data_IF_114322265780
#
_entry.id   IF_114322265780
#
_cell.length_a   1.000
_cell.length_b   1.000
_cell.length_c   1.000
_cell.angle_alpha   90.00
_cell.angle_beta   90.00
_cell.angle_gamma   90.00
#
_symmetry.space_group_name_H-M   'P 1'
#
loop_
_entity.id
_entity.type
_entity.pdbx_description
1 polymer ?
#
# COMPACT_ATOMS: atom_id res chain seq x y z
N UNK A 1 3.44 -7.28 9.68
CA UNK A 1 3.94 -5.28 9.24
C UNK A 1 3.28 -5.55 7.92
N UNK A 2 1.84 -4.34 7.56
CA UNK A 2 0.87 -4.04 6.74
C UNK A 2 1.72 -3.38 5.82
N UNK A 3 1.79 -3.70 4.58
CA UNK A 3 2.67 -3.01 3.48
C UNK A 3 1.16 -2.31 2.78
N UNK A 4 0.78 -1.18 2.25
CA UNK A 4 -0.28 -0.22 1.52
C UNK A 4 0.58 0.48 0.43
N UNK A 5 -0.11 0.24 -0.99
CA UNK A 5 -0.03 0.82 -2.22
C UNK A 5 -1.68 1.70 -1.81
N UNK A 6 -0.71 2.95 -2.06
CA UNK A 6 -1.43 4.33 -1.98
C UNK A 6 -1.23 4.89 -3.16
N UNK A 7 -2.47 5.69 -3.89
CA UNK A 7 -2.36 6.81 -4.73
C UNK A 7 -2.00 7.72 -4.43
N UNK A 8 -0.31 8.24 -5.06
CA UNK A 8 0.15 9.62 -4.70
C UNK A 8 -0.34 10.67 -5.00
N UNK A 9 -1.83 10.61 -6.01
CA UNK A 9 -2.34 11.99 -6.40
C UNK A 9 -3.56 11.87 -5.57
N UNK A 10 -4.21 11.11 -4.67
CA UNK A 10 -5.01 11.24 -4.02
C UNK A 10 -5.22 10.22 -2.87
N UNK A 11 -3.97 9.72 -2.21
CA UNK A 11 -4.09 8.77 -1.15
C UNK A 11 -5.10 7.98 -0.71
N UNK A 12 -5.56 7.29 -2.51
CA UNK A 12 -6.62 6.09 -2.04
C UNK A 12 -5.59 5.03 -1.80
N UNK A 13 -6.25 4.14 -0.93
CA UNK A 13 -5.39 2.94 -0.92
C UNK A 13 -5.64 2.10 -1.78
N UNK A 14 -4.92 1.41 -2.53
CA UNK A 14 -5.43 0.74 -3.80
C UNK A 14 -5.26 -0.93 -3.56
N UNK A 15 -4.21 -0.50 -1.84
CA UNK A 15 -4.41 -2.38 -2.05
C UNK A 15 -3.71 -2.10 -0.57
N UNK A 16 -4.20 -3.12 0.05
CA UNK A 16 -3.45 -3.46 1.65
C UNK A 16 -3.12 -5.38 2.24
N UNK A 17 -1.71 -4.95 2.48
CA UNK A 17 -1.16 -6.61 2.75
C UNK A 17 -1.45 -6.86 4.41
N UNK A 18 -2.08 -7.39 4.93
CA UNK A 18 -1.83 -7.56 6.13
C UNK A 18 -1.02 -7.94 6.64
N UNK A 19 -1.67 -9.55 6.40
CA UNK A 19 -0.14 -10.64 7.04
C UNK A 19 -0.49 -11.76 5.52
N UNK A 20 0.60 -12.85 5.89
CA UNK A 20 1.07 -14.19 5.37
C UNK A 20 0.09 -15.06 6.25
N UNK A 21 -0.69 -15.47 4.94
CA UNK A 21 -1.52 -17.13 4.87
C UNK A 21 -3.25 -16.35 4.47
N UNK A 22 -3.38 -15.43 4.19
CA UNK A 22 -4.41 -14.84 3.66
C UNK A 22 -4.79 -15.11 1.85
N UNK A 23 -4.59 -16.24 1.75
CA UNK A 23 -4.31 -16.51 0.28
C UNK A 23 -3.18 -16.31 -1.16
N UNK A 24 -2.40 -15.59 -0.62
CA UNK A 24 -1.62 -15.31 -1.93
C UNK A 24 0.53 -15.59 -1.37
N UNK A 25 0.69 -16.09 -2.94
CA UNK A 25 2.40 -16.20 -2.69
C UNK A 25 3.02 -15.27 -1.81
N UNK A 26 3.00 -13.92 -1.70
CA UNK A 26 3.65 -12.89 -0.69
C UNK A 26 3.11 -11.88 -1.01
N UNK A 27 3.57 -10.34 -0.75
CA UNK A 27 3.64 -9.22 -1.19
C UNK A 27 3.29 -8.86 -2.16
N UNK A 28 2.28 -8.19 -3.02
CA UNK A 28 2.05 -8.43 -4.47
C UNK A 28 2.97 -6.81 -4.59
N UNK A 29 3.84 -6.85 -6.06
CA UNK A 29 4.71 -5.94 -6.32
C UNK A 29 4.40 -4.56 -7.40
N UNK A 30 4.28 -3.36 -7.50
CA UNK A 30 3.97 -2.13 -7.67
C UNK A 30 3.13 -2.24 -8.96
N UNK A 31 3.69 -3.37 -9.89
CA UNK A 31 3.70 -3.30 -11.33
C UNK A 31 2.39 -4.25 -11.08
N UNK A 32 1.95 -5.34 -10.37
CA UNK A 32 0.98 -6.14 -10.26
C UNK A 32 -0.31 -5.17 -9.83
N UNK A 33 -0.22 -4.49 -8.61
CA UNK A 33 -0.98 -3.63 -8.60
C UNK A 33 -1.60 -2.32 -9.34
N UNK A 34 -0.72 -2.05 -10.35
CA UNK A 34 -0.62 -1.38 -11.87
C UNK A 34 -1.87 -1.38 -12.38
N UNK A 35 -1.09 -3.34 -12.93
CA UNK A 35 -2.16 -4.04 -13.96
C UNK A 35 -3.60 -3.94 -13.69
N UNK A 36 -3.66 -4.79 -12.37
CA UNK A 36 -5.21 -4.89 -11.75
C UNK A 36 -5.85 -3.70 -11.70
N UNK A 37 -5.81 -2.01 -11.50
CA UNK A 37 -6.59 -1.49 -11.66
C UNK A 37 -6.38 -1.08 -13.89
N UNK A 38 -5.64 -1.74 -14.45
CA UNK A 38 -5.54 -1.02 -15.80
C UNK A 38 -4.59 0.08 -16.24
N UNK A 39 -3.77 0.66 -14.95
CA UNK A 39 -2.72 1.33 -15.03
C UNK A 39 -3.58 3.10 -14.59
N UNK A 40 -4.86 2.87 -14.16
CA UNK A 40 -5.29 4.10 -13.75
C UNK A 40 -5.62 3.93 -12.16
N UNK A 41 -5.63 5.38 -11.47
CA UNK A 41 -6.35 5.01 -9.96
C UNK A 41 -8.20 5.01 -10.19
N UNK A 42 -8.56 3.95 -9.65
CA UNK A 42 -10.07 3.71 -9.56
C UNK A 42 -10.80 4.90 -9.33
N UNK A 43 -10.08 5.61 -8.12
CA UNK A 43 -10.92 6.96 -7.69
C UNK A 43 -10.74 8.23 -8.63
N UNK A 44 -9.63 8.61 -9.08
CA UNK A 44 -9.13 9.98 -9.19
C UNK A 44 -8.70 9.65 -10.91
N UNK A 45 -8.68 8.74 -11.47
CA UNK A 45 -8.54 8.77 -12.93
C UNK A 45 -6.98 8.54 -13.21
N UNK A 46 -6.10 9.13 -12.07
CA UNK A 46 -4.41 9.80 -12.33
C UNK A 46 -3.98 8.40 -12.65
N UNK A 47 -2.84 8.04 -13.70
CA UNK A 47 -2.31 7.19 -14.15
C UNK A 47 -1.41 6.84 -13.05
N UNK A 48 -1.17 5.19 -12.39
CA UNK A 48 -0.72 4.90 -11.95
C UNK A 48 0.86 4.46 -12.36
N UNK A 49 1.72 5.06 -12.02
CA UNK A 49 3.43 4.73 -11.86
C UNK A 49 3.52 3.24 -10.62
N UNK A 50 5.19 3.00 -11.29
CA UNK A 50 5.66 2.23 -10.29
C UNK A 50 6.69 3.46 -9.25
N UNK A 51 6.83 3.29 -7.72
CA UNK A 51 7.40 4.27 -7.26
C UNK A 51 8.53 4.12 -6.96
N UNK A 52 9.46 4.90 -6.79
CA UNK A 52 11.07 5.36 -6.58
C UNK A 52 11.31 4.93 -5.09
N UNK A 53 12.38 4.11 -5.05
CA UNK A 53 12.57 4.34 -3.54
C UNK A 53 12.48 5.22 -2.71
N UNK A 54 12.57 6.63 -2.77
CA UNK A 54 12.76 7.85 -2.20
C UNK A 54 11.19 8.18 -1.99
N UNK A 55 10.61 7.45 -2.33
CA UNK A 55 8.59 7.32 -2.36
C UNK A 55 8.01 6.50 -1.00
N UNK A 56 8.96 5.35 -0.97
CA UNK A 56 8.83 4.37 0.02
C UNK A 56 8.91 4.91 1.48
N UNK A 57 7.61 5.20 2.40
CA UNK A 57 7.59 5.17 3.46
C UNK A 57 8.02 3.79 4.77
N UNK A 58 8.41 4.32 5.10
CA UNK A 58 8.60 3.08 6.28
C UNK A 58 7.87 3.56 7.55
N UNK A 59 6.75 3.43 8.53
CA UNK A 59 6.66 3.78 9.63
C UNK A 59 6.87 2.74 10.61
N UNK A 60 7.68 3.00 11.87
CA UNK A 60 7.89 2.03 12.94
C UNK A 60 6.10 2.63 13.82
N UNK A 61 5.03 1.06 13.87
CA UNK A 61 3.89 1.45 15.11
C UNK A 61 4.87 1.79 16.61
N UNK A 62 4.87 2.90 17.16
CA UNK A 62 4.56 3.32 18.78
C UNK A 62 4.17 2.08 19.56
N UNK A 63 4.63 1.32 19.99
CA UNK A 63 3.76 0.69 21.20
C UNK A 63 3.15 1.56 21.78
N UNK A 64 1.47 1.76 21.65
CA UNK A 64 0.61 2.33 22.64
C UNK A 64 1.13 1.44 24.17
N UNK A 65 1.70 2.71 24.58
CA UNK A 65 2.02 2.57 26.34
C UNK A 65 0.37 2.73 26.74
N UNK A 66 -0.44 1.81 27.10
CA UNK A 66 -1.87 1.83 27.85
C UNK A 66 -1.17 1.67 28.89
N UNK A 67 -1.25 3.61 29.50
CA UNK A 67 -1.07 3.57 30.51
C UNK A 67 -2.02 3.17 31.52
N UNK A 68 -1.87 2.37 32.16
CA UNK A 68 -3.21 1.51 33.07
C UNK A 68 -3.00 2.46 34.18
N UNK A 69 -4.48 3.32 34.29
CA UNK A 69 -4.95 4.44 35.76
C UNK A 69 -4.68 3.21 36.80
#
# INVERSE_FOLDING_TARGET
MPVRYVCKNCGYELYRFEKVGQDFYGVRTPSEIKSIYGGKCPKCGHPLGVPSLSEIKITLRKKAILATS
#
